data_IF_183738271280
#
_entry.id   IF_183738271280
#
_cell.length_a   1.000
_cell.length_b   1.000
_cell.length_c   1.000
_cell.angle_alpha   90.00
_cell.angle_beta   90.00
_cell.angle_gamma   90.00
#
_symmetry.space_group_name_H-M   'P 1'
#
loop_
_entity.id
_entity.type
_entity.pdbx_description
1 polymer ?
#
# COMPACT_ATOMS: atom_id res chain seq x y z
N UNK A 1 -37.00 -14.83 -29.71
CA UNK A 1 -38.73 -14.66 -28.94
C UNK A 1 -38.95 -15.34 -27.50
N UNK A 2 -38.42 -15.00 -26.59
CA UNK A 2 -37.63 -14.92 -24.91
C UNK A 2 -38.81 -14.40 -24.31
N UNK A 3 -39.31 -15.04 -23.25
CA UNK A 3 -40.44 -14.82 -22.08
C UNK A 3 -39.94 -13.63 -21.40
N UNK A 4 -41.12 -12.67 -20.97
CA UNK A 4 -41.17 -11.66 -20.48
C UNK A 4 -41.47 -11.99 -18.97
N UNK A 5 -40.05 -11.97 -18.20
CA UNK A 5 -40.06 -11.90 -16.89
C UNK A 5 -40.94 -10.62 -16.20
N UNK A 6 -41.58 -10.57 -14.78
CA UNK A 6 -42.32 -9.87 -13.82
C UNK A 6 -41.35 -8.99 -13.81
N UNK A 7 -41.60 -7.57 -13.61
CA UNK A 7 -41.24 -6.42 -12.39
C UNK A 7 -41.79 -6.84 -11.44
N UNK A 8 -40.14 -7.27 -10.39
CA UNK A 8 -40.43 -6.50 -8.80
C UNK A 8 -40.74 -5.07 -9.10
N UNK A 9 -41.63 -4.57 -7.98
CA UNK A 9 -42.05 -3.59 -7.30
C UNK A 9 -40.72 -3.18 -6.56
N UNK A 10 -40.39 -1.87 -7.23
CA UNK A 10 -40.06 -1.18 -6.62
C UNK A 10 -40.06 -0.76 -5.03
N UNK A 11 -38.67 -0.80 -4.34
CA UNK A 11 -39.16 -0.76 -2.74
C UNK A 11 -39.45 0.86 -2.35
N UNK A 12 -40.63 0.94 -1.82
CA UNK A 12 -41.32 2.34 -0.90
C UNK A 12 -40.31 3.09 -1.33
N UNK A 13 -41.19 4.65 -1.53
CA UNK A 13 -40.47 5.87 -1.60
C UNK A 13 -40.64 6.27 -0.02
N UNK A 14 -39.39 7.12 0.12
CA UNK A 14 -39.25 7.49 1.77
C UNK A 14 -40.48 8.12 2.46
N UNK A 15 -41.43 7.74 2.66
CA UNK A 15 -42.04 8.63 4.00
C UNK A 15 -42.14 9.96 4.06
N UNK A 16 -42.56 11.46 3.35
CA UNK A 16 -42.18 12.21 4.31
C UNK A 16 -42.21 12.16 5.33
N UNK A 17 -41.12 13.17 6.42
CA UNK A 17 -41.09 13.45 7.66
C UNK A 17 -41.77 14.38 8.05
N UNK A 18 -43.10 13.92 8.55
CA UNK A 18 -44.17 14.76 9.17
C UNK A 18 -43.55 15.06 10.66
N UNK A 19 -42.40 15.03 11.11
CA UNK A 19 -41.70 15.81 12.43
C UNK A 19 -41.27 17.13 12.04
N UNK A 20 -40.64 17.44 10.85
CA UNK A 20 -39.09 18.54 10.77
C UNK A 20 -40.19 19.98 10.96
N UNK A 21 -41.17 19.96 10.49
CA UNK A 21 -42.24 21.77 10.46
C UNK A 21 -41.82 22.29 12.10
N UNK A 22 -42.11 21.40 13.41
CA UNK A 22 -41.89 21.70 14.86
C UNK A 22 -40.52 22.82 15.19
N UNK A 23 -39.39 21.83 14.70
CA UNK A 23 -38.34 21.56 14.25
C UNK A 23 -37.78 23.33 13.71
N UNK A 24 -38.11 23.33 12.34
CA UNK A 24 -37.68 23.95 11.40
C UNK A 24 -38.24 25.86 11.70
N UNK A 25 -39.59 25.44 12.72
CA UNK A 25 -40.57 26.84 13.01
C UNK A 25 -39.38 27.22 14.31
N UNK A 26 -39.14 26.68 15.19
CA UNK A 26 -37.82 26.99 16.59
C UNK A 26 -37.05 27.60 15.55
N UNK A 27 -36.25 27.00 14.55
CA UNK A 27 -35.08 27.08 14.36
C UNK A 27 -35.23 28.73 13.65
N UNK A 28 -36.01 28.86 12.86
CA UNK A 28 -36.58 30.40 12.45
C UNK A 28 -36.85 31.44 13.90
N UNK A 29 -37.14 30.36 14.60
CA UNK A 29 -37.93 31.61 15.98
C UNK A 29 -36.02 32.02 16.23
N UNK A 30 -34.90 31.16 16.37
CA UNK A 30 -33.69 31.53 17.16
C UNK A 30 -32.91 32.50 16.14
N UNK A 31 -33.25 31.97 14.91
CA UNK A 31 -32.39 33.12 13.60
C UNK A 31 -33.29 34.72 14.07
N UNK A 32 -34.39 34.51 13.92
CA UNK A 32 -35.22 36.11 13.97
C UNK A 32 -34.78 36.98 15.67
N UNK A 33 -34.61 35.94 16.39
CA UNK A 33 -33.90 36.45 17.88
C UNK A 33 -32.56 36.74 17.92
N UNK A 34 -31.70 35.73 16.69
CA UNK A 34 -30.48 36.54 16.92
C UNK A 34 -30.04 37.95 15.97
N UNK A 35 -30.91 38.02 15.10
CA UNK A 35 -30.92 39.26 14.03
C UNK A 35 -32.01 40.43 14.60
N UNK A 36 -32.82 40.56 15.93
CA UNK A 36 -33.68 41.24 16.27
C UNK A 36 -32.24 41.49 18.04
N UNK A 37 -31.56 41.26 18.15
CA UNK A 37 -30.39 41.01 18.94
C UNK A 37 -29.04 42.05 18.53
N UNK A 38 -29.24 41.31 17.77
CA UNK A 38 -28.09 42.54 16.37
C UNK A 38 -29.06 44.05 16.25
N UNK A 39 -29.61 44.06 15.53
CA UNK A 39 -30.51 45.37 15.59
C UNK A 39 -30.63 46.17 16.91
N UNK A 40 -30.79 45.25 18.10
CA UNK A 40 -30.74 45.86 19.28
C UNK A 40 -29.29 46.17 19.59
N UNK A 41 -28.19 46.05 19.53
CA UNK A 41 -27.18 46.24 19.51
C UNK A 41 -27.10 47.21 18.52
N UNK A 42 -26.93 47.32 17.23
CA UNK A 42 -26.96 48.95 16.70
C UNK A 42 -27.60 49.78 17.14
N UNK A 43 -29.11 49.87 17.50
CA UNK A 43 -30.03 50.44 18.63
C UNK A 43 -29.12 51.28 19.65
N UNK A 44 -28.20 50.56 20.29
CA UNK A 44 -27.97 50.75 21.58
C UNK A 44 -26.42 51.40 21.18
N UNK A 45 -25.79 51.50 20.13
CA UNK A 45 -24.98 52.30 19.71
C UNK A 45 -25.28 53.47 19.16
N UNK A 46 -26.16 54.02 18.67
CA UNK A 46 -27.26 54.71 18.60
C UNK A 46 -27.41 55.93 19.87
N UNK A 47 -27.28 55.27 20.85
CA UNK A 47 -27.30 56.01 22.23
C UNK A 47 -26.44 56.40 22.93
N UNK A 48 -25.26 56.05 22.69
CA UNK A 48 -23.90 56.59 22.89
C UNK A 48 -23.90 57.78 22.90
N UNK A 49 -23.00 58.31 23.53
CA UNK A 49 -23.14 60.09 24.18
C UNK A 49 -22.28 60.30 23.26
N UNK A 50 -22.37 61.69 22.89
CA UNK A 50 -21.09 62.12 22.12
C UNK A 50 -20.18 62.48 22.55
N UNK A 51 -19.00 61.71 21.62
CA UNK A 51 -17.38 61.70 22.36
C UNK A 51 -17.05 62.74 22.21
N UNK A 52 -16.34 63.65 23.16
CA UNK A 52 -15.82 65.06 22.68
C UNK A 52 -14.10 64.51 22.04
N UNK A 53 -13.56 63.24 21.80
CA UNK A 53 -12.51 63.01 21.37
C UNK A 53 -12.07 63.93 19.82
N UNK A 54 -13.53 64.08 18.97
CA UNK A 54 -13.05 65.41 18.09
C UNK A 54 -13.05 66.80 18.41
N UNK A 55 -13.73 67.24 19.65
CA UNK A 55 -13.72 68.29 20.07
C UNK A 55 -11.79 68.46 20.93
N UNK A 56 -11.54 67.52 21.65
CA UNK A 56 -10.46 67.59 22.13
C UNK A 56 -9.22 67.41 20.98
N UNK A 57 -9.98 66.90 19.52
CA UNK A 57 -8.06 66.77 18.94
C UNK A 57 -9.19 68.23 17.60
N UNK A 58 -9.88 68.57 17.83
CA UNK A 58 -10.06 70.22 17.21
C UNK A 58 -9.72 71.37 18.07
N UNK A 59 -8.54 71.20 19.29
CA UNK A 59 -8.60 72.40 20.47
C UNK A 59 -9.43 72.91 20.75
N UNK A 60 -10.75 72.50 20.95
CA UNK A 60 -12.05 73.26 21.68
C UNK A 60 -11.29 73.04 22.78
N UNK A 61 -12.03 73.81 24.05
CA UNK A 61 -11.87 73.76 25.59
C UNK A 61 -13.24 72.39 25.93
N UNK A 62 -12.57 71.90 26.45
CA UNK A 62 -13.37 70.38 26.90
C UNK A 62 -13.32 70.40 28.53
N UNK A 63 -14.63 70.06 28.93
CA UNK A 63 -14.30 69.73 31.02
C UNK A 63 -14.18 68.46 30.78
N UNK A 64 -12.45 68.25 31.17
CA UNK A 64 -12.08 67.09 31.50
C UNK A 64 -13.08 66.20 32.02
N UNK A 65 -13.51 66.69 33.43
CA UNK A 65 -14.47 65.70 34.39
C UNK A 65 -15.61 64.84 33.51
N UNK A 66 -16.60 65.95 33.05
CA UNK A 66 -17.43 65.32 31.75
C UNK A 66 -16.96 64.38 30.75
N UNK A 67 -15.78 64.83 30.50
CA UNK A 67 -15.20 63.87 29.25
C UNK A 67 -14.91 62.78 29.70
N UNK A 68 -14.35 62.22 31.11
CA UNK A 68 -13.83 61.33 31.55
C UNK A 68 -15.29 60.60 32.05
N UNK A 69 -16.23 60.97 32.66
CA UNK A 69 -17.59 60.62 32.44
C UNK A 69 -17.73 59.85 31.46
N UNK A 70 -18.35 60.58 30.33
CA UNK A 70 -18.67 60.04 28.90
C UNK A 70 -17.94 59.10 28.35
N UNK A 71 -16.49 58.99 28.48
CA UNK A 71 -15.42 57.72 28.15
C UNK A 71 -15.94 56.28 29.09
N UNK A 72 -16.36 56.46 30.21
CA UNK A 72 -16.74 55.70 31.21
C UNK A 72 -18.02 55.27 30.51
N UNK A 73 -18.64 55.82 30.39
CA UNK A 73 -20.16 55.50 29.87
C UNK A 73 -20.13 55.09 28.95
N UNK A 74 -19.32 55.35 27.37
CA UNK A 74 -19.38 54.95 26.45
C UNK A 74 -18.40 53.39 26.48
N UNK A 75 -17.50 53.45 27.24
CA UNK A 75 -17.29 52.20 27.34
C UNK A 75 -17.88 50.64 27.83
N UNK A 76 -18.76 51.13 28.97
CA UNK A 76 -19.59 50.70 29.42
C UNK A 76 -20.60 50.14 28.58
N UNK A 77 -21.44 50.94 27.87
CA UNK A 77 -22.01 50.91 26.24
C UNK A 77 -21.45 49.97 25.53
N UNK A 78 -20.28 50.00 24.68
CA UNK A 78 -19.37 49.19 23.74
C UNK A 78 -19.02 47.75 24.61
N UNK A 79 -18.90 47.59 25.37
CA UNK A 79 -18.76 46.30 25.86
C UNK A 79 -20.10 45.57 26.34
N UNK A 80 -21.09 46.50 26.97
CA UNK A 80 -22.72 45.71 26.88
C UNK A 80 -23.22 45.66 24.80
N UNK A 81 -22.42 46.15 24.17
CA UNK A 81 -23.00 45.79 22.85
C UNK A 81 -22.12 44.60 22.62
N UNK A 82 -20.80 44.14 22.47
CA UNK A 82 -19.86 43.44 22.36
C UNK A 82 -20.70 42.09 22.78
N UNK A 83 -21.56 42.36 23.82
CA UNK A 83 -21.83 40.71 24.72
C UNK A 83 -23.22 40.74 24.21
N UNK A 84 -23.79 41.73 23.53
CA UNK A 84 -25.34 41.65 22.80
C UNK A 84 -24.87 41.02 21.51
N UNK A 85 -23.72 41.47 21.03
CA UNK A 85 -23.49 41.19 19.45
C UNK A 85 -22.99 39.78 19.56
N UNK A 86 -21.91 39.31 21.10
CA UNK A 86 -21.82 37.59 21.00
C UNK A 86 -23.08 36.64 21.00
N UNK A 87 -23.96 37.29 22.08
CA UNK A 87 -25.02 36.87 22.06
C UNK A 87 -25.81 36.17 21.07
N UNK A 88 -25.93 37.60 20.26
CA UNK A 88 -26.69 37.28 18.82
C UNK A 88 -25.87 36.49 17.96
N UNK A 89 -24.62 36.55 17.87
CA UNK A 89 -24.16 35.28 16.56
C UNK A 89 -24.53 34.74 17.22
N UNK A 90 -24.69 33.32 18.24
CA UNK A 90 -24.73 32.39 18.78
C UNK A 90 -25.81 31.87 18.29
N UNK A 91 -27.28 33.13 18.68
CA UNK A 91 -28.51 32.35 18.25
C UNK A 91 -28.48 32.44 16.52
N UNK A 92 -27.96 33.19 15.79
CA UNK A 92 -27.79 33.51 14.42
C UNK A 92 -27.15 32.29 13.57
N UNK A 93 -26.06 31.60 14.52
CA UNK A 93 -25.09 30.81 14.11
C UNK A 93 -26.14 29.35 14.06
N UNK A 94 -26.62 29.05 15.67
CA UNK A 94 -27.63 28.16 15.32
C UNK A 94 -29.10 27.80 15.19
N UNK A 95 -29.63 28.81 14.74
CA UNK A 95 -30.50 28.91 14.04
C UNK A 95 -30.22 28.84 12.55
N UNK A 96 -29.59 29.50 12.04
CA UNK A 96 -29.17 28.86 10.31
C UNK A 96 -28.75 28.24 10.45
N UNK A 97 -27.74 27.15 11.37
CA UNK A 97 -27.79 25.91 11.07
C UNK A 97 -28.44 24.63 11.19
N UNK A 98 -29.04 24.72 11.57
CA UNK A 98 -30.43 24.47 11.81
C UNK A 98 -31.44 24.19 10.94
N UNK A 99 -31.44 25.64 10.10
CA UNK A 99 -32.42 26.05 9.10
C UNK A 99 -31.49 25.09 7.96
N UNK A 100 -30.12 24.90 8.20
CA UNK A 100 -29.58 24.02 6.56
C UNK A 100 -30.27 22.86 6.27
N UNK A 101 -30.27 21.73 5.69
CA UNK A 101 -30.46 20.76 5.21
C UNK A 101 -29.21 20.14 5.76
N UNK A 102 -30.14 18.56 6.28
CA UNK A 102 -28.66 17.40 6.86
C UNK A 102 -27.30 17.79 6.37
N UNK A 103 -27.57 18.07 4.78
CA UNK A 103 -26.18 17.73 3.82
C UNK A 103 -25.13 18.51 4.11
N UNK A 104 -25.82 19.49 4.44
CA UNK A 104 -24.98 21.10 4.76
C UNK A 104 -24.71 21.59 6.31
N UNK A 105 -25.20 20.79 7.17
CA UNK A 105 -25.17 20.99 8.46
C UNK A 105 -23.52 21.09 9.17
N UNK A 106 -23.26 21.98 9.55
CA UNK A 106 -21.62 21.59 9.82
C UNK A 106 -21.97 20.19 10.95
N UNK A 107 -21.14 19.28 10.53
CA UNK A 107 -21.19 18.39 11.46
C UNK A 107 -19.92 17.84 12.51
N UNK A 108 -19.08 18.80 12.80
CA UNK A 108 -18.41 19.34 13.79
C UNK A 108 -18.25 20.88 14.14
N UNK A 109 -17.80 20.65 15.34
CA UNK A 109 -18.68 22.00 16.45
C UNK A 109 -17.31 23.25 16.03
N UNK A 110 -16.10 22.94 14.99
CA UNK A 110 -15.12 24.09 14.40
C UNK A 110 -16.13 24.96 13.49
N UNK A 111 -17.09 24.25 12.89
CA UNK A 111 -18.25 24.48 11.11
C UNK A 111 -19.27 25.75 12.41
N UNK A 112 -19.33 25.16 13.34
CA UNK A 112 -21.09 25.72 13.97
C UNK A 112 -19.63 27.72 14.62
N UNK A 113 -18.57 27.26 14.91
CA UNK A 113 -17.45 28.30 15.34
C UNK A 113 -17.35 29.37 14.26
N UNK A 114 -17.16 28.61 12.90
CA UNK A 114 -16.88 29.58 11.97
C UNK A 114 -18.15 30.32 11.76
N UNK A 115 -19.37 30.25 11.80
CA UNK A 115 -20.85 30.56 11.55
C UNK A 115 -20.84 31.39 11.98
N UNK A 116 -20.63 31.22 13.53
CA UNK A 116 -20.58 32.36 14.29
C UNK A 116 -19.65 33.77 14.62
N UNK A 117 -18.18 33.22 14.73
CA UNK A 117 -17.11 33.77 13.97
C UNK A 117 -17.91 35.22 12.55
N UNK A 118 -18.39 34.57 11.65
CA UNK A 118 -18.52 35.43 10.68
C UNK A 118 -20.13 36.40 10.94
N UNK A 119 -20.96 35.52 11.73
CA UNK A 119 -22.33 36.23 12.17
C UNK A 119 -22.41 37.57 13.19
N UNK A 120 -20.57 37.04 13.99
CA UNK A 120 -20.14 38.42 14.77
C UNK A 120 -19.81 39.23 14.12
N UNK A 121 -18.53 39.24 13.37
CA UNK A 121 -17.52 40.07 12.63
C UNK A 121 -18.51 41.07 11.91
N UNK A 122 -19.54 40.34 10.92
CA UNK A 122 -20.04 41.32 10.08
C UNK A 122 -21.65 41.80 10.34
N UNK A 123 -22.11 42.36 11.49
CA UNK A 123 -23.47 42.12 11.63
C UNK A 123 -24.60 42.31 10.69
N UNK A 124 -25.67 41.48 10.99
CA UNK A 124 -26.70 41.35 9.74
C UNK A 124 -25.62 40.45 8.08
N UNK A 125 -24.47 41.06 7.76
CA UNK A 125 -23.98 40.66 6.63
C UNK A 125 -23.73 39.10 6.47
N UNK A 126 -23.29 38.77 7.63
CA UNK A 126 -22.84 37.38 8.10
C UNK A 126 -24.05 36.21 7.78
N UNK A 127 -25.21 36.92 8.30
CA UNK A 127 -26.52 36.60 8.28
C UNK A 127 -27.31 36.41 6.56
N UNK A 128 -27.12 37.36 5.90
CA UNK A 128 -27.37 37.45 4.68
C UNK A 128 -26.21 36.76 3.53
N UNK A 129 -24.84 36.72 3.99
CA UNK A 129 -24.21 35.65 3.39
C UNK A 129 -25.15 34.36 3.63
N UNK A 130 -24.49 33.77 4.93
CA UNK A 130 -25.28 32.10 5.18
C UNK A 130 -26.43 32.01 4.77
N UNK A 131 -27.56 33.01 4.64
CA UNK A 131 -28.59 32.57 3.83
C UNK A 131 -28.77 32.62 2.41
N UNK A 132 -27.47 33.65 1.41
CA UNK A 132 -27.09 33.37 0.27
C UNK A 132 -26.62 32.43 -0.43
N UNK A 133 -25.41 32.03 0.49
CA UNK A 133 -24.91 30.55 0.14
C UNK A 133 -25.87 29.59 0.02
N UNK A 134 -26.61 29.54 1.14
CA UNK A 134 -27.91 28.31 0.53
C UNK A 134 -28.26 28.58 -0.17
N UNK A 135 -28.85 29.70 -0.54
CA UNK A 135 -29.96 29.86 -2.29
C UNK A 135 -29.24 29.49 -3.02
N UNK A 136 -27.42 30.40 -3.38
CA UNK A 136 -27.12 29.54 -3.95
C UNK A 136 -26.49 28.14 -4.00
N UNK A 137 -26.19 27.60 -3.26
CA UNK A 137 -26.55 26.25 -2.92
C UNK A 137 -27.73 25.46 -3.46
N UNK A 138 -28.81 26.03 -3.84
CA UNK A 138 -29.66 25.23 -4.55
C UNK A 138 -29.58 25.28 -5.98
N UNK A 139 -29.20 26.30 -6.37
CA UNK A 139 -29.23 26.76 -7.69
C UNK A 139 -28.19 25.98 -8.46
N UNK A 140 -26.80 26.12 -8.05
CA UNK A 140 -25.74 25.26 -8.68
C UNK A 140 -26.05 23.86 -8.98
N UNK A 141 -25.78 22.91 -9.78
CA UNK A 141 -25.77 21.93 -9.95
C UNK A 141 -24.93 21.32 -9.54
N UNK A 142 -24.89 20.41 -8.26
CA UNK A 142 -24.26 19.16 -7.33
C UNK A 142 -23.88 18.31 -8.40
N UNK A 143 -22.01 18.49 -8.36
CA UNK A 143 -21.29 17.73 -9.19
C UNK A 143 -21.51 16.21 -8.41
N UNK A 144 -22.30 15.27 -8.44
CA UNK A 144 -22.44 14.02 -8.20
C UNK A 144 -22.15 13.39 -9.04
N UNK A 145 -20.37 12.95 -8.58
CA UNK A 145 -19.58 11.53 -8.95
C UNK A 145 -20.07 10.58 -8.26
N UNK A 146 -21.66 10.02 -8.42
CA UNK A 146 -22.06 8.98 -8.47
C UNK A 146 -20.95 7.88 -8.50
N UNK A 147 -20.18 7.04 -7.50
CA UNK A 147 -19.34 6.18 -7.71
C UNK A 147 -20.69 4.82 -7.96
N UNK A 148 -20.93 4.04 -9.07
CA UNK A 148 -21.67 2.98 -9.14
C UNK A 148 -20.87 2.41 -8.66
N UNK A 149 -21.43 1.73 -7.13
CA UNK A 149 -21.56 0.68 -7.16
C UNK A 149 -21.74 -0.52 -7.60
N UNK A 150 -21.37 -1.45 -8.55
CA UNK A 150 -21.83 -2.21 -9.79
C UNK A 150 -21.33 -3.45 -8.86
N UNK A 151 -22.32 -4.46 -9.08
CA UNK A 151 -22.35 -6.02 -8.42
C UNK A 151 -21.75 -6.29 -9.57
N UNK A 152 -20.43 -7.05 -9.88
CA UNK A 152 -20.23 -7.72 -11.13
C UNK A 152 -20.31 -9.01 -10.46
N UNK A 153 -20.38 -9.58 -11.79
CA UNK A 153 -20.76 -11.16 -11.34
C UNK A 153 -19.58 -11.81 -11.19
N UNK A 154 -19.52 -12.84 -10.38
CA UNK A 154 -18.12 -13.40 -9.93
C UNK A 154 -17.43 -13.82 -11.34
N UNK A 155 -16.14 -13.17 -11.35
CA UNK A 155 -15.37 -13.15 -12.46
C UNK A 155 -14.85 -14.92 -13.15
N UNK A 156 -15.46 -15.26 -14.09
CA UNK A 156 -15.13 -17.14 -14.18
C UNK A 156 -13.55 -16.42 -14.29
N UNK A 157 -12.46 -18.03 -14.74
CA UNK A 157 -11.47 -18.00 -15.27
C UNK A 157 -11.38 -17.72 -16.08
N UNK A 158 -10.60 -17.17 -17.17
CA UNK A 158 -10.12 -16.84 -18.28
C UNK A 158 -9.03 -17.12 -18.75
N UNK A 159 -9.01 -18.48 -18.72
CA UNK A 159 -7.60 -19.26 -19.30
C UNK A 159 -6.56 -18.82 -20.59
N UNK A 160 -7.41 -18.00 -21.42
CA UNK A 160 -6.31 -17.18 -22.18
C UNK A 160 -5.50 -15.50 -21.80
N UNK A 161 -5.92 -15.34 -20.53
CA UNK A 161 -4.87 -14.03 -20.01
C UNK A 161 -3.98 -15.04 -19.16
N UNK A 162 -3.70 -16.14 -19.33
CA UNK A 162 -2.23 -16.72 -18.58
C UNK A 162 -0.52 -16.20 -18.82
N UNK A 163 -0.80 -15.30 -20.27
CA UNK A 163 0.33 -14.53 -20.71
C UNK A 163 1.08 -13.19 -19.68
N UNK A 164 0.41 -12.77 -19.31
CA UNK A 164 0.72 -11.33 -19.51
C UNK A 164 1.30 -11.11 -17.73
N UNK A 165 0.69 -11.51 -16.82
CA UNK A 165 0.94 -11.25 -15.11
C UNK A 165 1.78 -12.41 -14.23
N UNK A 166 2.74 -12.14 -14.13
CA UNK A 166 3.31 -13.21 -13.32
C UNK A 166 3.38 -13.16 -11.65
N UNK A 167 3.67 -11.81 -11.27
CA UNK A 167 3.76 -11.58 -9.87
C UNK A 167 2.07 -11.53 -9.19
N UNK A 168 2.09 -12.43 -8.25
CA UNK A 168 0.47 -13.16 -7.40
C UNK A 168 -0.47 -13.97 -8.29
N UNK A 169 -0.10 -14.51 -9.22
CA UNK A 169 -0.75 -16.16 -9.63
C UNK A 169 -0.07 -17.23 -9.19
N UNK A 170 0.93 -17.47 -8.76
CA UNK A 170 1.29 -18.27 -7.82
C UNK A 170 0.92 -18.46 -6.10
N UNK A 171 0.57 -17.01 -6.03
CA UNK A 171 0.42 -16.63 -4.63
C UNK A 171 -1.47 -16.91 -4.65
N UNK A 172 -2.01 -16.46 -5.72
CA UNK A 172 -3.59 -16.79 -5.61
C UNK A 172 -3.61 -18.44 -5.59
N UNK A 173 -2.88 -18.87 -6.46
CA UNK A 173 -3.57 -20.46 -6.84
C UNK A 173 -2.73 -21.23 -5.68
N UNK A 174 -1.86 -20.73 -4.88
CA UNK A 174 -1.08 -21.53 -3.96
C UNK A 174 -2.67 -21.20 -2.53
N UNK A 175 -3.29 -19.67 -2.38
CA UNK A 175 -4.40 -19.65 -1.51
C UNK A 175 -5.36 -20.48 -1.46
N UNK A 176 -5.59 -20.71 -2.99
CA UNK A 176 -6.72 -21.33 -3.40
C UNK A 176 -6.87 -22.78 -3.18
N UNK A 177 -5.71 -23.76 -3.46
CA UNK A 177 -5.60 -25.04 -3.05
C UNK A 177 -5.21 -25.35 -1.30
N UNK A 178 -4.81 -24.03 -0.76
CA UNK A 178 -5.07 -24.22 0.66
C UNK A 178 -6.58 -23.80 1.39
N UNK A 179 -7.51 -23.30 0.54
CA UNK A 179 -8.88 -23.41 1.05
C UNK A 179 -9.16 -24.37 0.92
N UNK A 180 -9.64 -25.38 1.71
CA UNK A 180 -10.26 -26.67 2.20
C UNK A 180 -11.93 -26.33 2.35
N UNK A 181 -12.07 -25.30 1.55
CA UNK A 181 -13.95 -24.85 1.72
C UNK A 181 -14.11 -24.89 0.51
N UNK A 182 -13.35 -24.67 0.04
CA UNK A 182 -13.40 -24.58 -1.98
C UNK A 182 -13.76 -25.95 -2.71
N UNK A 183 -14.64 -25.44 -4.01
CA UNK A 183 -14.85 -27.16 -4.52
C UNK A 183 -13.67 -28.05 -4.87
N UNK A 184 -14.60 -29.25 -4.85
CA UNK A 184 -13.34 -30.20 -5.28
C UNK A 184 -12.72 -29.60 -6.84
N UNK A 185 -13.78 -29.61 -7.78
CA UNK A 185 -13.26 -29.47 -9.20
C UNK A 185 -12.34 -28.46 -9.60
N UNK A 186 -12.52 -26.61 -8.52
CA UNK A 186 -11.67 -25.71 -8.30
C UNK A 186 -10.61 -25.97 -7.82
N UNK A 187 -10.21 -26.77 -6.81
CA UNK A 187 -9.13 -26.90 -6.61
C UNK A 187 -7.85 -28.09 -7.41
N UNK A 188 -9.37 -28.88 -8.50
CA UNK A 188 -8.37 -29.89 -9.34
C UNK A 188 -8.00 -28.31 -10.52
N UNK A 189 -8.75 -27.77 -10.92
CA UNK A 189 -8.42 -26.48 -12.46
C UNK A 189 -7.09 -26.05 -11.85
N UNK A 190 -7.44 -25.67 -10.27
CA UNK A 190 -5.76 -24.55 -10.05
C UNK A 190 -5.17 -25.64 -10.00
N UNK A 191 -4.83 -26.88 -9.39
CA UNK A 191 -3.73 -28.03 -9.38
C UNK A 191 -3.48 -27.93 -11.14
N UNK A 192 -3.96 -27.69 -12.17
CA UNK A 192 -3.73 -28.25 -13.61
C UNK A 192 -3.38 -27.31 -14.01
N UNK A 193 -3.73 -25.89 -13.68
CA UNK A 193 -3.28 -24.27 -14.06
C UNK A 193 -1.87 -24.20 -13.33
N UNK A 194 -1.52 -25.02 -12.23
CA UNK A 194 0.37 -24.82 -12.01
C UNK A 194 0.76 -25.10 -12.63
N UNK A 195 0.46 -26.61 -13.39
CA UNK A 195 1.39 -27.24 -14.42
C UNK A 195 2.52 -26.66 -15.41
N UNK A 196 1.65 -25.27 -15.75
CA UNK A 196 2.50 -24.51 -16.18
C UNK A 196 3.36 -23.58 -15.96
N UNK A 197 3.44 -23.58 -14.89
CA UNK A 197 4.32 -22.21 -14.09
C UNK A 197 5.57 -22.80 -13.86
N UNK A 198 6.60 -22.03 -13.50
CA UNK A 198 8.13 -22.20 -12.94
C UNK A 198 8.15 -23.07 -12.00
N UNK A 199 8.68 -24.53 -11.87
CA UNK A 199 9.02 -25.24 -10.86
C UNK A 199 9.30 -25.00 -9.98
N UNK A 200 10.08 -23.86 -9.62
CA UNK A 200 10.88 -23.31 -8.33
C UNK A 200 9.59 -22.87 -7.72
N UNK A 201 8.50 -22.38 -8.50
CA UNK A 201 7.35 -21.59 -7.61
C UNK A 201 6.19 -22.49 -7.17
N UNK A 202 6.42 -23.43 -8.24
CA UNK A 202 5.02 -25.24 -7.82
C UNK A 202 5.59 -25.89 -7.36
N UNK A 203 7.02 -26.37 -6.70
CA UNK A 203 7.49 -27.58 -6.32
C UNK A 203 7.26 -27.39 -4.89
N UNK A 204 7.23 -26.53 -4.08
CA UNK A 204 6.82 -26.06 -2.73
C UNK A 204 5.26 -26.01 -2.72
N UNK A 205 4.60 -25.76 -3.24
CA UNK A 205 3.17 -25.89 -3.29
C UNK A 205 2.38 -27.50 -3.29
N UNK A 206 3.12 -28.12 -4.66
CA UNK A 206 2.69 -29.60 -5.20
C UNK A 206 3.49 -30.67 -3.66
N UNK A 207 4.68 -30.35 -3.05
CA UNK A 207 5.09 -30.27 -1.81
C UNK A 207 4.32 -30.96 -0.86
N UNK A 208 3.39 -29.23 -0.64
CA UNK A 208 2.68 -28.85 0.27
C UNK A 208 0.44 -30.03 0.10
N UNK A 209 0.80 -30.03 -1.50
CA UNK A 209 -0.46 -31.16 -1.54
C UNK A 209 -0.31 -32.50 -1.25
N UNK A 210 0.60 -33.05 -1.38
CA UNK A 210 1.06 -34.40 -0.88
C UNK A 210 0.35 -34.88 0.56
N UNK A 211 0.03 -34.16 1.18
CA UNK A 211 -0.82 -34.20 2.26
C UNK A 211 -2.63 -33.79 2.77
N UNK A 212 -2.83 -33.19 0.90
CA UNK A 212 -4.05 -33.40 1.20
C UNK A 212 -4.96 -34.29 1.50
N UNK A 213 -6.20 -33.90 2.01
CA UNK A 213 -7.12 -35.03 2.43
C UNK A 213 -7.60 -36.22 1.26
N UNK A 214 -7.93 -35.12 0.31
CA UNK A 214 -8.11 -35.88 -1.51
C UNK A 214 -7.13 -36.54 -2.15
N UNK A 215 -7.73 -37.70 -2.42
CA UNK A 215 -6.89 -38.77 -3.05
C UNK A 215 -5.92 -37.95 -4.02
N UNK A 216 -7.18 -37.66 -5.19
CA UNK A 216 -7.35 -37.21 -6.68
C UNK A 216 -6.35 -35.85 -6.55
N UNK A 217 -6.22 -35.11 -5.70
CA UNK A 217 -5.06 -33.84 -5.32
C UNK A 217 -4.09 -34.73 -5.43
N UNK A 218 -3.64 -35.04 -4.33
CA UNK A 218 -2.82 -35.63 -3.77
C UNK A 218 -1.77 -36.75 -4.75
N UNK A 219 -2.29 -37.54 -5.80
CA UNK A 219 -1.96 -38.78 -6.62
C UNK A 219 -1.45 -37.18 -8.18
N UNK A 220 -1.98 -36.41 -8.27
CA UNK A 220 -2.08 -35.61 -9.49
C UNK A 220 -0.59 -34.74 -9.17
N UNK A 221 -0.75 -34.36 -7.78
CA UNK A 221 0.83 -33.65 -7.02
C UNK A 221 1.65 -34.47 -7.25
N UNK A 222 1.66 -35.83 -6.72
CA UNK A 222 2.81 -36.82 -6.86
C UNK A 222 3.28 -36.57 -8.20
N UNK A 223 2.31 -37.24 -8.99
CA UNK A 223 2.75 -37.10 -11.05
C UNK A 223 3.36 -36.29 -11.21
N UNK A 224 2.61 -35.11 -10.77
CA UNK A 224 3.69 -33.45 -11.57
C UNK A 224 4.91 -33.20 -10.48
N UNK A 225 5.24 -33.88 -9.76
CA UNK A 225 6.27 -33.87 -9.01
C UNK A 225 7.42 -34.66 -9.91
N UNK A 226 6.95 -36.02 -9.60
CA UNK A 226 7.84 -37.05 -10.28
C UNK A 226 8.27 -36.51 -11.55
N UNK A 227 7.20 -36.12 -12.54
CA UNK A 227 8.02 -36.00 -14.13
C UNK A 227 8.35 -34.73 -14.11
N UNK A 228 9.01 -33.73 -13.28
CA UNK A 228 9.48 -32.72 -13.09
C UNK A 228 11.27 -32.84 -12.32
N UNK A 229 10.81 -34.30 -11.78
CA UNK A 229 12.11 -34.80 -10.81
C UNK A 229 12.78 -36.07 -12.32
N UNK A 230 12.01 -36.70 -12.94
CA UNK A 230 12.60 -37.51 -13.61
C UNK A 230 12.88 -36.87 -14.59
N UNK A 231 12.66 -35.72 -15.65
CA UNK A 231 12.84 -35.00 -16.56
C UNK A 231 14.66 -34.20 -16.30
N UNK A 232 14.81 -33.70 -14.98
CA UNK A 232 16.02 -33.37 -14.35
C UNK A 232 17.10 -35.04 -14.57
N UNK A 233 16.57 -36.16 -13.91
CA UNK A 233 17.63 -36.75 -13.58
C UNK A 233 17.94 -37.87 -15.33
N UNK A 234 17.17 -37.99 -15.93
CA UNK A 234 17.16 -38.51 -17.52
C UNK A 234 18.10 -38.04 -17.84
N UNK A 235 18.42 -35.78 -17.90
CA UNK A 235 19.41 -35.40 -18.18
C UNK A 235 20.64 -35.44 -17.97
N UNK A 236 20.61 -35.91 -16.27
CA UNK A 236 21.87 -35.84 -15.17
C UNK A 236 22.73 -37.27 -16.26
N UNK A 237 21.68 -38.22 -15.83
CA UNK A 237 22.06 -39.82 -16.19
C UNK A 237 22.53 -39.54 -17.65
N UNK A 238 21.99 -38.46 -18.84
CA UNK A 238 22.66 -39.07 -20.34
C UNK A 238 23.78 -38.04 -19.98
N UNK A 239 24.03 -37.31 -19.26
CA UNK A 239 25.09 -36.54 -19.67
C UNK A 239 26.50 -37.01 -18.71
N UNK A 240 25.78 -37.88 -17.71
CA UNK A 240 27.28 -38.63 -17.32
C UNK A 240 27.21 -39.90 -18.25
N UNK A 241 26.37 -40.91 -18.49
CA UNK A 241 26.80 -41.13 -20.19
C UNK A 241 28.07 -40.85 -20.73
N UNK A 242 27.58 -40.02 -21.36
CA UNK A 242 28.69 -39.21 -21.99
C UNK A 242 29.90 -39.24 -21.25
N UNK A 243 30.09 -38.63 -20.13
CA UNK A 243 31.38 -37.88 -19.58
C UNK A 243 32.27 -39.29 -19.16
N UNK A 244 31.27 -40.75 -18.59
CA UNK A 244 31.90 -41.81 -18.78
C UNK A 244 32.12 -43.32 -19.38
N UNK A 245 31.88 -42.41 -20.97
CA UNK A 245 31.95 -43.55 -22.35
C UNK A 245 33.32 -43.98 -22.55
N UNK A 246 33.37 -45.05 -22.66
CA UNK A 246 35.03 -45.62 -22.99
C UNK A 246 35.37 -44.82 -24.42
N UNK A 247 36.49 -44.02 -23.55
CA UNK A 247 37.01 -43.08 -24.38
C UNK A 247 37.50 -41.38 -23.75
N UNK A 248 36.46 -41.55 -22.88
CA UNK A 248 36.11 -40.12 -22.07
C UNK A 248 37.51 -39.70 -21.74
N UNK A 249 38.74 -40.64 -21.01
CA UNK A 249 39.62 -40.22 -20.97
C UNK A 249 40.56 -39.66 -21.96
N UNK A 250 40.37 -40.11 -23.34
CA UNK A 250 40.81 -39.54 -24.71
C UNK A 250 39.84 -38.21 -25.21
N UNK A 251 39.40 -37.45 -24.72
CA UNK A 251 38.56 -36.42 -24.67
C UNK A 251 39.46 -35.05 -24.83
N UNK A 252 39.45 -34.19 -25.34
CA UNK A 252 40.14 -32.49 -25.02
C UNK A 252 39.86 -32.46 -23.59
N UNK A 253 39.89 -31.79 -22.93
CA UNK A 253 40.19 -31.15 -21.46
C UNK A 253 39.01 -30.22 -21.57
N UNK A 254 38.98 -29.47 -23.05
CA UNK A 254 37.61 -28.67 -22.83
C UNK A 254 36.37 -29.35 -23.07
N UNK A 255 36.12 -29.99 -23.81
CA UNK A 255 34.77 -31.59 -23.73
C UNK A 255 34.79 -31.82 -22.29
N UNK A 256 35.76 -32.43 -21.77
CA UNK A 256 35.63 -32.73 -20.49
C UNK A 256 35.42 -31.58 -19.15
N UNK A 257 35.46 -31.02 -19.23
CA UNK A 257 35.02 -29.34 -18.93
C UNK A 257 33.50 -28.89 -18.67
N UNK A 258 33.74 -29.11 -20.20
CA UNK A 258 31.71 -28.91 -20.54
C UNK A 258 30.94 -29.42 -20.06
N UNK A 259 31.24 -31.29 -19.69
CA UNK A 259 30.43 -32.25 -19.43
C UNK A 259 30.26 -32.01 -17.70
N UNK A 260 31.23 -31.34 -17.12
CA UNK A 260 31.59 -31.40 -15.99
C UNK A 260 30.93 -30.26 -15.54
N UNK A 261 30.61 -28.81 -16.20
CA UNK A 261 30.03 -27.70 -16.05
C UNK A 261 28.53 -28.11 -16.06
N UNK A 262 28.13 -28.22 -17.47
CA UNK A 262 26.95 -29.16 -17.54
C UNK A 262 26.19 -29.83 -16.12
N UNK A 263 26.93 -31.12 -15.54
CA UNK A 263 26.44 -31.60 -14.52
C UNK A 263 26.37 -30.88 -13.64
N UNK A 264 27.10 -29.98 -13.08
CA UNK A 264 27.37 -29.23 -12.02
C UNK A 264 26.00 -28.17 -12.29
N UNK A 265 25.52 -27.71 -13.30
CA UNK A 265 24.49 -26.70 -13.57
C UNK A 265 23.02 -27.94 -13.21
N UNK A 266 23.21 -28.67 -13.53
CA UNK A 266 21.75 -29.71 -13.33
C UNK A 266 21.96 -30.12 -12.07
N UNK A 267 22.77 -30.84 -11.35
CA UNK A 267 22.70 -30.99 -9.79
C UNK A 267 22.44 -29.80 -9.18
N UNK A 268 22.71 -28.33 -9.60
CA UNK A 268 22.35 -27.01 -8.84
C UNK A 268 20.70 -26.51 -9.29
N UNK A 269 20.35 -27.29 -10.50
CA UNK A 269 18.79 -27.13 -10.65
C UNK A 269 17.96 -27.82 -10.13
N UNK A 270 18.39 -29.33 -9.80
CA UNK A 270 17.54 -29.97 -8.41
C UNK A 270 17.37 -29.09 -7.71
N UNK A 271 18.71 -28.93 -7.01
CA UNK A 271 18.48 -27.93 -5.53
C UNK A 271 17.80 -26.72 -5.49
N UNK A 272 17.84 -25.74 -7.00
CA UNK A 272 17.22 -24.54 -6.99
C UNK A 272 15.97 -24.88 -7.27
N UNK A 273 15.08 -25.87 -8.16
CA UNK A 273 13.86 -26.10 -7.90
C UNK A 273 13.06 -26.99 -6.58
N UNK A 274 14.22 -27.42 -5.97
CA UNK A 274 13.55 -28.09 -4.71
C UNK A 274 13.07 -29.06 -4.92
N UNK A 275 13.39 -30.19 -5.96
CA UNK A 275 13.00 -31.21 -6.65
C UNK A 275 13.43 -32.55 -5.65
N UNK A 276 14.17 -32.32 -4.83
CA UNK A 276 14.82 -33.21 -3.64
C UNK A 276 15.28 -32.96 -2.41
N UNK A 277 14.67 -33.94 -1.65
CA UNK A 277 14.90 -33.40 -0.19
C UNK A 277 15.67 -34.54 0.53
N UNK A 278 16.22 -34.01 2.08
CA UNK A 278 16.97 -35.21 2.50
C UNK A 278 17.73 -35.69 1.99
N UNK A 279 18.60 -36.86 2.27
CA UNK A 279 20.12 -36.98 2.11
C UNK A 279 20.30 -37.13 0.46
N UNK A 280 19.31 -37.09 -0.48
CA UNK A 280 19.38 -36.72 -1.58
C UNK A 280 19.71 -35.49 -2.17
N UNK A 281 19.22 -34.49 -1.17
CA UNK A 281 19.48 -33.17 -1.48
C UNK A 281 21.23 -32.62 -1.30
N UNK A 282 21.50 -33.51 0.00
CA UNK A 282 22.92 -33.20 0.45
C UNK A 282 23.89 -33.77 -0.40
N UNK A 283 23.34 -34.98 -1.00
CA UNK A 283 24.17 -35.80 -2.21
C UNK A 283 24.27 -34.91 -3.27
N UNK A 284 22.96 -34.19 -3.39
CA UNK A 284 22.69 -33.61 -4.99
C UNK A 284 23.96 -31.72 -4.97
N UNK A 285 23.71 -31.55 -3.78
CA UNK A 285 24.96 -30.47 -3.47
C UNK A 285 26.41 -31.19 -3.43
N UNK A 286 26.56 -31.89 -2.88
CA UNK A 286 28.27 -32.66 -3.00
C UNK A 286 28.18 -33.19 -4.31
N UNK A 287 27.38 -33.63 -5.32
CA UNK A 287 27.53 -33.76 -6.91
C UNK A 287 27.98 -32.51 -7.70
N UNK A 288 27.17 -31.23 -7.50
CA UNK A 288 27.24 -30.67 -7.96
C UNK A 288 28.54 -29.31 -7.68
N UNK A 289 28.85 -29.54 -6.18
CA UNK A 289 30.65 -29.27 -6.02
C UNK A 289 31.18 -29.91 -6.79
N UNK A 290 31.54 -31.22 -6.86
CA UNK A 290 32.35 -32.16 -7.66
C UNK A 290 32.50 -32.04 -8.74
N UNK A 291 31.69 -31.97 -9.66
CA UNK A 291 31.68 -31.24 -10.85
C UNK A 291 31.61 -29.73 -11.57
N UNK A 292 31.19 -28.70 -10.33
CA UNK A 292 32.17 -27.30 -10.41
C UNK A 292 33.11 -27.59 -10.43
N UNK A 293 34.15 -28.24 -9.35
CA UNK A 293 35.35 -28.00 -9.03
C UNK A 293 36.45 -29.03 -10.19
N UNK A 294 35.56 -30.17 -10.74
CA UNK A 294 36.64 -30.68 -11.75
C UNK A 294 36.55 -29.90 -13.21
N UNK A 295 35.36 -29.31 -13.79
CA UNK A 295 34.97 -28.26 -14.44
C UNK A 295 36.46 -26.40 -13.80
N UNK A 296 36.29 -26.59 -13.08
CA UNK A 296 37.12 -25.24 -12.80
C UNK A 296 38.56 -25.54 -12.92
N UNK A 297 39.00 -26.74 -12.34
CA UNK A 297 40.52 -27.03 -12.66
C UNK A 297 41.04 -27.02 -14.12
N UNK A 298 39.82 -26.56 -15.03
CA UNK A 298 39.66 -27.16 -16.65
C UNK A 298 40.04 -25.37 -17.19
N UNK A 299 38.76 -25.22 -16.59
CA UNK A 299 38.18 -23.34 -16.91
C UNK A 299 38.44 -22.97 -15.84
N UNK A 300 39.23 -22.34 -15.11
CA UNK A 300 39.42 -21.19 -14.05
C UNK A 300 38.46 -19.96 -13.77
N UNK A 301 38.56 -19.48 -15.26
CA UNK A 301 37.71 -18.41 -15.42
C UNK A 301 36.13 -18.23 -15.67
N UNK A 302 35.69 -19.44 -15.49
CA UNK A 302 34.25 -19.72 -15.84
C UNK A 302 33.53 -18.82 -14.12
N UNK A 303 33.22 -18.11 -14.45
CA UNK A 303 32.14 -17.06 -13.52
C UNK A 303 30.69 -17.60 -12.96
N UNK A 304 30.43 -18.21 -13.60
CA UNK A 304 29.21 -18.87 -13.62
C UNK A 304 29.27 -20.29 -12.61
N UNK A 305 30.05 -21.18 -12.78
CA UNK A 305 30.80 -21.99 -11.64
C UNK A 305 31.17 -21.25 -10.40
N UNK A 306 32.03 -20.00 -10.39
CA UNK A 306 32.24 -19.89 -8.98
C UNK A 306 30.92 -19.43 -8.83
N UNK A 307 30.03 -18.38 -9.23
CA UNK A 307 28.85 -18.39 -8.71
C UNK A 307 28.23 -19.19 -8.35
N UNK A 308 27.72 -20.72 -8.99
CA UNK A 308 27.19 -21.73 -8.48
C UNK A 308 27.92 -22.16 -7.09
N UNK A 309 29.38 -22.15 -7.14
CA UNK A 309 29.82 -23.14 -5.76
C UNK A 309 29.34 -22.21 -4.33
N UNK A 310 29.77 -20.64 -4.76
CA UNK A 310 29.41 -19.95 -3.48
C UNK A 310 27.98 -20.20 -3.61
N UNK A 311 26.76 -20.21 -4.18
CA UNK A 311 25.84 -20.28 -3.62
C UNK A 311 25.28 -21.54 -2.77
N UNK A 312 25.98 -22.94 -3.53
CA UNK A 312 26.22 -24.00 -2.73
C UNK A 312 26.87 -23.83 -1.45
N UNK A 313 27.91 -23.24 -1.00
CA UNK A 313 28.59 -23.01 0.48
C UNK A 313 27.39 -22.00 1.10
N UNK A 314 26.59 -21.11 0.70
CA UNK A 314 25.68 -20.64 1.54
C UNK A 314 24.93 -21.65 2.27
N UNK A 315 24.32 -22.22 1.37
CA UNK A 315 23.56 -23.31 1.68
C UNK A 315 23.68 -24.07 2.74
N UNK A 316 25.69 -24.77 2.67
CA UNK A 316 25.87 -25.25 3.82
C UNK A 316 26.47 -24.73 4.74
N UNK A 317 25.73 -23.18 4.50
CA UNK A 317 26.66 -22.36 6.15
C UNK A 317 28.08 -22.37 6.07
N UNK A 318 29.13 -22.65 5.13
CA UNK A 318 30.24 -22.19 4.80
C UNK A 318 30.13 -20.90 4.47
N UNK A 319 30.09 -20.01 5.42
CA UNK A 319 30.39 -18.55 4.94
C UNK A 319 31.26 -17.96 4.55
N UNK A 320 32.92 -18.50 4.32
CA UNK A 320 33.91 -18.17 4.26
C UNK A 320 34.08 -18.92 3.15
N UNK A 321 33.52 -19.81 2.48
CA UNK A 321 33.99 -20.39 1.18
C UNK A 321 32.87 -19.47 0.42
N UNK A 322 32.01 -19.50 0.80
CA UNK A 322 30.76 -18.69 0.02
C UNK A 322 31.23 -17.35 -0.45
N UNK A 323 32.11 -16.80 0.34
CA UNK A 323 32.24 -14.92 0.48
C UNK A 323 33.39 -15.42 -0.70
N UNK A 324 34.41 -15.54 -0.48
CA UNK A 324 35.68 -16.15 -1.28
C UNK A 324 35.09 -16.43 -2.84
N UNK A 325 34.46 -17.76 -3.00
CA UNK A 325 33.61 -18.03 -4.23
C UNK A 325 32.89 -16.66 -4.86
N UNK A 326 32.36 -16.10 -4.45
CA UNK A 326 31.15 -15.20 -4.67
C UNK A 326 31.94 -13.88 -5.59
N UNK A 327 32.86 -13.83 -4.40
CA UNK A 327 34.18 -12.82 -4.76
C UNK A 327 34.72 -12.91 -5.69
N UNK A 328 35.75 -14.16 -6.03
CA UNK A 328 36.21 -14.67 -7.58
C UNK A 328 34.94 -14.89 -8.41
N UNK A 329 34.01 -15.05 -8.32
CA UNK A 329 33.19 -15.34 -9.75
C UNK A 329 32.75 -13.52 -10.24
N UNK A 330 33.02 -12.60 -9.40
CA UNK A 330 33.12 -10.94 -9.56
C UNK A 330 34.15 -10.67 -10.17
N UNK A 331 34.95 -11.34 -9.66
CA UNK A 331 36.70 -11.00 -10.44
C UNK A 331 36.98 -11.73 -12.03
N UNK A 332 36.39 -13.11 -12.08
CA UNK A 332 35.62 -13.71 -13.31
C UNK A 332 35.05 -13.28 -14.23
N UNK A 333 34.48 -12.01 -13.78
CA UNK A 333 33.37 -10.68 -14.62
C UNK A 333 31.80 -11.19 -14.62
N UNK A 334 31.70 -12.21 -13.19
CA UNK A 334 30.29 -11.96 -13.28
C UNK A 334 29.15 -10.84 -12.31
N UNK A 335 28.26 -10.18 -12.73
CA UNK A 335 27.73 -8.78 -12.67
C UNK A 335 27.31 -8.79 -11.26
N UNK A 336 28.20 -7.29 -10.07
CA UNK A 336 28.86 -7.39 -9.23
C UNK A 336 27.29 -7.44 -8.25
N UNK A 337 26.38 -6.77 -8.70
CA UNK A 337 24.58 -6.10 -8.40
C UNK A 337 24.11 -7.13 -8.06
N UNK A 338 24.15 -8.34 -9.40
CA UNK A 338 23.54 -9.85 -8.50
C UNK A 338 23.90 -10.51 -7.61
N UNK A 339 25.14 -10.29 -7.28
CA UNK A 339 25.68 -11.06 -6.05
C UNK A 339 25.74 -10.36 -4.75
N UNK A 340 25.57 -9.11 -4.59
CA UNK A 340 25.04 -8.48 -3.55
C UNK A 340 23.91 -8.67 -2.24
N UNK A 341 22.51 -9.23 -2.95
CA UNK A 341 21.99 -10.30 -2.18
C UNK A 341 22.52 -11.44 -1.40
N UNK A 342 23.33 -11.87 -2.24
CA UNK A 342 24.36 -13.10 -1.02
C UNK A 342 25.42 -13.08 -0.61
N UNK A 343 26.11 -12.41 -0.93
CA UNK A 343 27.45 -11.57 0.17
C UNK A 343 26.74 -10.82 1.15
N UNK A 344 25.46 -10.42 1.00
CA UNK A 344 24.81 -10.03 1.91
C UNK A 344 24.03 -10.68 2.84
N UNK A 345 23.47 -11.84 2.32
CA UNK A 345 23.54 -12.84 3.47
C UNK A 345 24.29 -13.80 3.62
N UNK A 346 25.70 -13.72 3.53
CA UNK A 346 26.32 -14.29 4.15
C UNK A 346 26.56 -13.40 5.17
N UNK A 347 27.14 -11.77 4.99
CA UNK A 347 27.16 -11.25 6.40
C UNK A 347 26.35 -10.86 7.38
N UNK A 348 25.20 -11.25 6.72
CA UNK A 348 24.06 -11.03 7.63
C UNK A 348 24.30 -12.12 8.81
N UNK A 349 24.59 -13.76 8.45
CA UNK A 349 24.75 -14.98 8.86
C UNK A 349 25.80 -14.67 9.87
N UNK A 350 27.28 -14.31 9.74
CA UNK A 350 28.22 -13.46 10.60
C UNK A 350 27.80 -12.60 11.62
N UNK A 351 26.92 -12.02 11.82
CA UNK A 351 26.33 -10.72 12.43
C UNK A 351 27.29 -9.56 12.10
N UNK A 352 27.60 -9.64 10.98
CA UNK A 352 28.23 -8.59 10.47
C UNK A 352 27.77 -7.42 9.82
N UNK A 353 26.62 -6.73 10.40
CA UNK A 353 25.64 -6.03 9.98
C UNK A 353 26.19 -4.58 9.23
N UNK A 354 27.64 -4.03 9.60
CA UNK A 354 28.01 -3.03 8.54
C UNK A 354 27.94 -3.27 7.46
N UNK A 355 28.78 -4.87 7.35
CA UNK A 355 28.86 -5.06 5.90
C UNK A 355 27.60 -5.29 5.12
N UNK A 356 26.49 -5.93 5.91
CA UNK A 356 25.25 -6.04 4.72
C UNK A 356 25.12 -4.60 4.80
N UNK A 357 24.53 -3.43 5.44
CA UNK A 357 24.33 -2.33 5.31
C UNK A 357 25.05 -1.78 3.61
N UNK A 358 26.28 -1.62 3.81
CA UNK A 358 27.47 -1.16 2.60
C UNK A 358 27.20 -2.19 1.38
N UNK A 359 26.36 -3.69 1.73
CA UNK A 359 26.21 -4.30 0.49
C UNK A 359 25.23 -4.02 -0.05
N UNK A 360 23.87 -3.96 0.72
CA UNK A 360 22.07 -3.63 0.29
C UNK A 360 22.04 -2.25 0.14
N UNK A 361 22.67 -1.32 0.67
CA UNK A 361 23.56 0.23 -0.04
C UNK A 361 23.70 0.64 -1.55
N UNK A 362 24.35 -0.58 -1.88
CA UNK A 362 24.92 -0.37 -3.03
C UNK A 362 23.96 -0.76 -3.97
N UNK A 363 22.73 -1.50 -3.92
CA UNK A 363 22.04 -1.77 -4.41
C UNK A 363 20.78 -0.77 -4.96
N UNK A 364 20.70 -0.96 -6.44
CA UNK A 364 19.36 0.13 -7.05
C UNK A 364 18.13 -0.47 -6.51
N UNK A 365 17.56 0.70 -6.18
CA UNK A 365 15.55 0.27 -5.15
C UNK A 365 14.86 -0.02 -5.90
N UNK A 366 15.25 0.53 -7.82
CA UNK A 366 13.83 0.19 -8.56
C UNK A 366 14.06 -1.03 -9.22
N UNK A 367 15.15 -1.82 -9.03
CA UNK A 367 15.56 -3.02 -9.96
C UNK A 367 15.19 -4.27 -9.30
N UNK A 368 14.51 -4.46 -8.08
CA UNK A 368 14.52 -4.98 -6.95
C UNK A 368 13.33 -6.14 -7.07
N UNK A 369 13.14 -7.16 -6.44
CA UNK A 369 11.77 -8.17 -6.06
C UNK A 369 10.80 -7.55 -4.89
N UNK A 370 9.79 -7.54 -5.14
CA UNK A 370 8.75 -6.95 -4.02
C UNK A 370 9.58 -7.23 -2.87
N UNK A 371 10.08 -8.99 -2.55
CA UNK A 371 10.41 -9.65 -1.12
C UNK A 371 11.68 -8.95 -0.88
N UNK A 372 12.51 -8.43 -1.46
CA UNK A 372 13.70 -7.81 -1.49
C UNK A 372 13.81 -6.60 -1.07
N UNK A 373 12.79 -6.01 -1.74
CA UNK A 373 12.29 -4.09 -1.35
C UNK A 373 12.30 -4.12 0.38
N UNK A 374 11.08 -5.04 0.61
CA UNK A 374 11.25 -4.89 2.47
C UNK A 374 12.63 -5.22 3.18
N UNK A 375 13.57 -5.70 2.70
CA UNK A 375 15.04 -6.02 3.18
C UNK A 375 16.21 -4.56 2.50
N UNK A 376 15.41 -3.82 1.48
CA UNK A 376 16.15 -2.46 1.48
C UNK A 376 15.35 -1.19 2.11
N UNK A 377 14.23 -1.69 2.29
CA UNK A 377 14.18 -0.64 3.18
C UNK A 377 14.25 -0.59 4.45
N UNK A 378 14.68 -1.86 5.06
CA UNK A 378 15.18 -1.16 6.36
C UNK A 378 16.63 -1.56 6.55
N UNK A 379 17.47 -1.67 5.00
CA UNK A 379 18.88 -1.38 5.38
C UNK A 379 19.30 -0.39 4.64
N UNK A 380 18.75 0.50 3.92
CA UNK A 380 18.81 2.23 3.23
C UNK A 380 17.40 2.12 4.01
N UNK A 381 17.03 3.11 5.15
CA UNK A 381 16.70 4.04 5.20
C UNK A 381 16.53 5.86 4.61
N UNK A 382 15.17 5.78 3.86
CA UNK A 382 14.82 6.39 3.07
C UNK A 382 15.91 7.80 3.43
N UNK A 383 16.61 8.62 2.90
CA UNK A 383 17.80 9.79 3.13
C UNK A 383 16.49 10.37 3.50
N UNK A 384 16.88 10.77 5.02
CA UNK A 384 15.83 11.80 5.78
C UNK A 384 15.94 13.17 5.06
N UNK A 385 14.42 13.74 4.82
CA UNK A 385 14.43 15.35 3.88
C UNK A 385 15.30 15.83 5.13
N UNK A 386 16.56 15.43 4.52
CA UNK A 386 17.73 17.15 5.06
C UNK A 386 17.94 18.11 3.89
N UNK A 387 17.09 18.48 4.11
CA UNK A 387 17.59 19.95 3.08
C UNK A 387 15.55 20.59 3.20
N UNK A 388 14.85 20.92 4.15
CA UNK A 388 14.13 21.73 4.31
C UNK A 388 14.15 22.62 5.27
N UNK A 389 15.07 23.86 5.39
CA UNK A 389 14.93 24.91 6.46
C UNK A 389 13.60 25.59 6.74
N UNK A 390 13.31 25.36 8.13
CA UNK A 390 12.13 25.78 8.67
C UNK A 390 12.74 27.24 8.73
N UNK A 391 12.73 27.88 8.10
CA UNK A 391 12.12 29.66 8.19
C UNK A 391 10.63 29.84 8.63
#
# INVERSE_FOLDING_TARGET
MSPAEPRRPDPASPRAPTGDALGALLAALTLALGIALQLLACLLTLRSLPDPSAQWLSGLPVDAGASAAAAEANTRVFALCLLVQLLAALFAATGSARLLPRRLRPVTWRGLLLLGFLDFAVPLGGVLCTLGAFALSRVLPANRASLVVNTVEEPEFAEYLIGSVSYGRGARLKAELRNAEASVDFRMTALLAMQSLPVRTVSPILQEMLADPLDDIRLLAYGSLESKEKALTQRITAERAVLDAPGGAARSGVERARSNKVLAELYGELIYQQLVTGDVYDNAISQAERYAEAALALIPEDAALWRLRGRLALLRRDLDAADAMLQRAIDCGFPRDRLLPYLAEAAYWRRDFPRVRSLLGAMDRHAVTPTLQAALDFWQPAATAAGAPRV
#
